data_IF_621529849515
#
_entry.id   IF_621529849515
#
_cell.length_a   1.000
_cell.length_b   1.000
_cell.length_c   1.000
_cell.angle_alpha   90.00
_cell.angle_beta   90.00
_cell.angle_gamma   90.00
#
_symmetry.space_group_name_H-M   'P 1'
#
loop_
_entity.id
_entity.type
_entity.pdbx_description
1 polymer ?
#
# COMPACT_ATOMS: atom_id res chain seq x y z
N UNK A 1 -3.59 17.60 -14.20
CA UNK A 1 -1.76 16.88 -13.35
C UNK A 1 -1.06 17.25 -13.96
N UNK A 2 -0.44 19.20 -14.90
CA UNK A 2 0.34 19.38 -14.74
C UNK A 2 1.45 19.12 -15.38
N UNK A 3 1.60 17.75 -15.94
CA UNK A 3 3.11 17.17 -16.22
C UNK A 3 2.96 18.08 -18.17
N UNK A 4 4.40 18.50 -18.38
CA UNK A 4 4.48 18.99 -19.68
C UNK A 4 4.40 18.37 -20.77
N UNK A 5 4.07 18.99 -21.52
CA UNK A 5 3.58 18.16 -22.93
C UNK A 5 4.60 17.48 -23.62
N UNK A 6 5.97 18.04 -23.56
CA UNK A 6 7.48 17.45 -23.77
C UNK A 6 7.39 15.94 -22.93
N UNK A 7 7.45 15.83 -21.73
CA UNK A 7 7.53 14.82 -21.15
C UNK A 7 6.66 13.47 -20.99
N UNK A 8 5.14 13.78 -21.74
CA UNK A 8 4.27 13.24 -22.21
C UNK A 8 4.53 12.86 -23.52
N UNK A 9 4.74 13.33 -24.63
CA UNK A 9 5.39 12.96 -25.46
C UNK A 9 6.76 12.03 -25.67
N UNK A 10 7.32 12.26 -24.80
CA UNK A 10 8.84 11.18 -24.58
C UNK A 10 8.69 9.81 -24.38
N UNK A 11 7.42 9.91 -23.08
CA UNK A 11 6.42 8.91 -22.34
C UNK A 11 5.78 7.73 -23.72
N UNK A 12 5.06 8.86 -24.23
CA UNK A 12 4.29 7.72 -25.46
C UNK A 12 5.44 7.19 -26.49
N UNK A 13 6.55 7.97 -26.48
CA UNK A 13 7.65 7.22 -27.61
C UNK A 13 7.84 6.38 -26.54
N UNK A 14 8.40 6.02 -25.83
CA UNK A 14 9.00 5.06 -24.89
C UNK A 14 8.14 3.85 -24.49
N UNK A 15 6.97 4.23 -24.68
CA UNK A 15 6.05 2.99 -24.72
C UNK A 15 5.17 2.73 -25.88
N UNK A 16 5.65 3.54 -27.23
CA UNK A 16 4.52 3.26 -28.64
C UNK A 16 5.84 1.43 -29.38
N UNK A 17 4.76 0.77 -29.56
CA UNK A 17 5.65 -0.39 -30.48
C UNK A 17 6.80 -1.17 -29.64
N UNK A 18 6.06 -1.25 -28.25
CA UNK A 18 6.77 -2.40 -27.34
C UNK A 18 6.19 -4.02 -28.05
N UNK A 19 7.16 -4.57 -28.23
CA UNK A 19 7.22 -6.38 -27.62
C UNK A 19 8.05 -6.81 -26.80
N UNK A 20 7.67 -7.62 -26.43
CA UNK A 20 8.13 -9.18 -25.48
C UNK A 20 7.69 -10.37 -26.01
N UNK A 21 8.85 -11.06 -25.39
CA UNK A 21 8.93 -12.32 -25.37
C UNK A 21 9.12 -13.03 -24.26
N UNK A 22 8.32 -14.12 -24.06
CA UNK A 22 8.46 -15.05 -23.10
C UNK A 22 9.37 -16.41 -22.87
N UNK A 23 10.38 -16.28 -21.74
CA UNK A 23 11.06 -17.22 -21.68
C UNK A 23 10.68 -18.54 -21.30
N UNK A 24 9.80 -19.63 -21.40
CA UNK A 24 9.60 -21.03 -20.45
C UNK A 24 10.24 -21.72 -20.13
N UNK A 25 10.45 -22.46 -19.42
CA UNK A 25 10.77 -24.37 -19.32
C UNK A 25 10.97 -25.18 -20.60
N UNK A 26 10.37 -24.71 -21.43
CA UNK A 26 9.74 -25.67 -22.78
C UNK A 26 10.49 -24.62 -24.37
N UNK A 27 11.19 -23.87 -24.07
CA UNK A 27 11.16 -22.13 -24.99
C UNK A 27 11.08 -21.06 -24.80
N UNK A 28 11.21 -20.12 -25.81
CA UNK A 28 10.90 -18.78 -25.95
C UNK A 28 9.29 -19.00 -26.87
N UNK A 29 8.50 -18.17 -26.48
CA UNK A 29 7.40 -17.70 -27.26
C UNK A 29 7.73 -17.10 -28.45
N UNK A 30 6.95 -16.60 -29.44
CA UNK A 30 7.54 -15.50 -30.87
C UNK A 30 6.93 -14.61 -29.66
N UNK A 31 7.48 -13.12 -30.73
CA UNK A 31 7.45 -12.21 -30.21
C UNK A 31 6.04 -11.31 -30.12
N UNK A 32 5.48 -11.10 -29.48
CA UNK A 32 4.38 -10.21 -29.07
C UNK A 32 4.12 -8.86 -28.40
N UNK A 33 2.99 -7.91 -29.82
CA UNK A 33 2.93 -6.57 -29.26
C UNK A 33 2.52 -6.15 -28.18
N UNK A 34 2.64 -5.49 -27.10
CA UNK A 34 2.23 -4.57 -25.67
C UNK A 34 1.59 -3.71 -25.80
N UNK A 35 0.42 -3.91 -25.48
CA UNK A 35 -1.09 -2.82 -25.94
C UNK A 35 -0.97 -2.00 -24.59
N UNK A 36 -1.14 -2.49 -23.13
CA UNK A 36 -1.16 -1.98 -22.15
C UNK A 36 -0.30 -2.55 -20.79
N UNK A 37 0.00 -1.46 -20.29
CA UNK A 37 0.74 -1.78 -18.88
C UNK A 37 2.04 -0.67 -18.96
N UNK A 38 2.37 -0.88 -17.47
CA UNK A 38 3.44 -0.62 -17.22
C UNK A 38 4.96 -1.77 -17.31
N UNK A 39 5.95 -1.69 -17.75
CA UNK A 39 7.39 -2.65 -17.48
C UNK A 39 7.86 -2.91 -16.51
N UNK A 40 7.42 -4.17 -15.70
CA UNK A 40 8.14 -4.63 -14.46
C UNK A 40 9.93 -4.87 -14.02
N UNK A 41 9.73 -4.17 -13.07
CA UNK A 41 11.06 -3.75 -12.55
C UNK A 41 11.72 -2.38 -13.20
N UNK A 42 11.03 -1.36 -13.97
CA UNK A 42 11.02 -0.23 -14.26
C UNK A 42 11.00 0.61 -13.14
N UNK A 43 11.97 1.46 -12.49
CA UNK A 43 12.12 2.65 -11.37
C UNK A 43 10.82 3.65 -11.96
N UNK A 44 11.07 3.95 -13.74
CA UNK A 44 9.82 4.99 -13.72
C UNK A 44 8.26 4.24 -13.76
N UNK A 45 8.09 2.82 -14.24
CA UNK A 45 6.91 2.43 -14.19
C UNK A 45 6.55 2.65 -12.70
N UNK A 46 6.79 2.43 -11.55
CA UNK A 46 6.24 2.96 -10.36
C UNK A 46 5.47 4.50 -10.11
N UNK A 47 6.72 5.21 -10.76
CA UNK A 47 5.75 6.49 -10.94
C UNK A 47 4.97 6.72 -11.68
N UNK A 48 4.56 5.78 -12.55
CA UNK A 48 3.76 6.48 -13.87
C UNK A 48 2.05 5.62 -13.08
N UNK A 49 2.75 5.00 -12.58
CA UNK A 49 1.64 3.97 -11.72
C UNK A 49 0.69 5.16 -10.64
N UNK A 50 2.16 5.17 -10.01
CA UNK A 50 1.16 6.80 -8.92
C UNK A 50 0.68 7.33 -9.63
N UNK A 51 0.78 8.08 -10.79
CA UNK A 51 0.08 9.23 -11.14
C UNK A 51 -1.03 8.63 -11.87
N UNK A 52 -1.22 7.19 -11.75
CA UNK A 52 -2.47 7.20 -12.64
C UNK A 52 -3.53 6.65 -11.51
N UNK A 53 -2.75 6.06 -10.03
CA UNK A 53 -3.76 5.92 -9.09
C UNK A 53 -4.11 7.59 -8.67
N UNK A 54 -3.55 8.22 -8.66
CA UNK A 54 -3.65 9.74 -8.17
C UNK A 54 -5.07 10.44 -9.40
N UNK A 55 -4.76 10.03 -10.72
CA UNK A 55 -5.88 10.64 -11.53
C UNK A 55 -6.95 9.78 -10.96
N UNK A 56 -7.21 8.48 -10.64
CA UNK A 56 -8.48 7.95 -10.29
C UNK A 56 -9.02 8.85 -9.45
N UNK A 57 -8.58 8.69 -8.50
CA UNK A 57 -8.83 9.16 -7.02
C UNK A 57 -8.96 10.73 -7.11
N UNK A 58 -8.57 11.58 -7.97
CA UNK A 58 -9.19 12.78 -8.18
C UNK A 58 -10.47 12.69 -8.49
N UNK A 59 -10.82 11.64 -9.56
CA UNK A 59 -11.81 11.54 -10.35
C UNK A 59 -13.22 11.28 -9.23
N UNK A 60 -12.76 10.56 -8.07
CA UNK A 60 -13.39 10.01 -7.28
C UNK A 60 -14.23 10.94 -6.46
N UNK A 61 -13.40 12.49 -7.00
CA UNK A 61 -14.19 13.32 -5.54
C UNK A 61 -14.09 12.98 -4.34
N UNK A 62 -13.43 12.19 -3.80
CA UNK A 62 -12.99 11.45 -2.39
C UNK A 62 -12.42 12.99 -1.60
N UNK A 63 -12.15 13.81 -2.02
CA UNK A 63 -11.26 14.59 -1.11
C UNK A 63 -12.34 15.78 -1.10
N UNK A 64 -13.50 16.02 -1.35
CA UNK A 64 -14.33 16.77 -1.30
C UNK A 64 -15.43 16.38 -0.45
N UNK A 65 -15.74 14.67 -0.19
CA UNK A 65 -16.67 13.82 0.66
C UNK A 65 -16.06 14.43 2.10
N UNK A 66 -17.51 14.53 2.82
CA UNK A 66 -17.90 14.61 4.46
C UNK A 66 -17.51 13.29 4.88
N UNK A 67 -17.14 12.24 4.33
CA UNK A 67 -17.51 10.56 4.07
C UNK A 67 -15.83 10.53 5.05
N UNK A 68 -15.56 9.88 5.68
CA UNK A 68 -14.46 9.12 6.38
C UNK A 68 -13.95 9.46 8.04
N UNK A 69 -13.23 9.29 8.47
CA UNK A 69 -12.60 8.97 10.37
C UNK A 69 -12.01 10.51 10.47
N UNK A 70 -12.64 11.19 11.18
CA UNK A 70 -12.45 12.46 11.66
C UNK A 70 -10.99 12.51 12.74
N UNK A 71 -9.59 12.33 12.68
CA UNK A 71 -8.48 12.53 13.22
C UNK A 71 -7.89 13.83 13.32
N UNK A 72 -7.82 13.84 14.23
CA UNK A 72 -6.52 15.49 14.90
C UNK A 72 -7.44 16.54 13.63
N UNK A 73 -8.25 16.86 13.45
CA UNK A 73 -9.27 18.05 13.00
C UNK A 73 -9.39 17.76 11.42
N UNK A 74 -8.57 16.80 11.29
CA UNK A 74 -8.75 16.15 9.78
C UNK A 74 -9.64 14.97 9.25
N UNK A 75 -10.34 14.73 7.88
CA UNK A 75 -10.70 13.48 7.80
C UNK A 75 -9.98 13.21 7.04
N UNK A 76 -10.00 11.86 7.39
CA UNK A 76 -9.38 10.67 6.47
C UNK A 76 -10.07 9.40 5.84
N UNK A 77 -10.55 9.62 4.55
CA UNK A 77 -11.34 8.34 3.70
C UNK A 77 -10.65 7.84 3.49
N UNK A 78 -9.15 7.65 2.52
CA UNK A 78 -8.46 6.95 2.30
C UNK A 78 -6.88 6.47 2.80
N UNK A 79 -6.67 5.97 2.28
CA UNK A 79 -4.68 5.14 2.64
C UNK A 79 -4.44 4.84 1.47
N UNK A 80 -3.25 5.18 1.10
CA UNK A 80 -2.73 4.87 -0.38
C UNK A 80 -1.69 4.44 -0.43
N UNK A 81 -1.20 3.11 -0.55
CA UNK A 81 0.58 2.83 -0.85
C UNK A 81 0.53 1.82 -1.72
N UNK A 82 1.34 2.37 -3.02
CA UNK A 82 1.34 1.62 -4.45
C UNK A 82 0.11 1.42 -4.77
N UNK A 83 -0.07 0.45 -5.15
CA UNK A 83 -1.60 -0.29 -5.66
C UNK A 83 -3.21 -1.20 -3.98
N UNK A 84 -2.13 -1.02 -3.08
CA UNK A 84 -3.28 -1.16 -1.99
C UNK A 84 -3.47 0.30 -1.40
N UNK A 85 -4.98 0.22 -1.46
CA UNK A 85 -5.91 0.99 -0.87
C UNK A 85 -6.80 0.85 -0.33
N UNK A 86 -6.72 1.49 0.94
CA UNK A 86 -7.49 1.33 2.36
C UNK A 86 -8.53 2.87 2.25
N UNK A 87 -9.75 2.17 2.29
CA UNK A 87 -10.88 2.85 2.42
C UNK A 87 -11.33 2.90 3.90
N UNK A 88 -12.19 4.12 4.00
CA UNK A 88 -12.50 4.20 5.83
C UNK A 88 -13.62 5.05 5.90
N UNK A 89 -14.17 5.01 6.35
CA UNK A 89 -15.72 5.39 6.51
C UNK A 89 -16.06 5.09 8.00
N UNK A 90 -17.09 6.02 8.57
CA UNK A 90 -17.77 5.72 9.70
C UNK A 90 -19.11 4.54 10.11
N UNK A 91 -19.39 4.51 8.47
CA UNK A 91 -21.07 3.70 8.64
C UNK A 91 -20.47 2.89 7.15
N UNK A 92 -21.08 1.57 7.46
CA UNK A 92 -21.31 1.05 6.28
C UNK A 92 -21.61 1.45 5.12
N UNK A 93 -23.11 2.03 4.65
CA UNK A 93 -23.11 2.90 3.75
C UNK A 93 -22.60 3.58 3.34
N UNK A 94 -21.64 4.36 3.84
CA UNK A 94 -20.30 5.50 3.55
C UNK A 94 -19.78 4.70 2.78
N UNK A 95 -19.44 3.23 3.62
CA UNK A 95 -17.69 2.69 2.91
C UNK A 95 -18.19 1.95 1.40
N UNK A 96 -19.07 1.45 1.12
CA UNK A 96 -19.84 0.58 0.54
C UNK A 96 -20.04 1.90 -0.57
N UNK A 97 -20.92 3.22 -0.84
CA UNK A 97 -20.50 4.26 -1.37
C UNK A 97 -19.15 4.35 -2.46
N UNK A 98 -18.43 4.76 -1.01
CA UNK A 98 -16.72 5.21 -1.66
C UNK A 98 -16.18 4.08 -2.42
N UNK A 99 -16.25 2.53 -1.74
CA UNK A 99 -16.15 1.80 -2.77
C UNK A 99 -16.19 1.54 -3.85
N UNK A 100 -18.02 1.64 -4.62
CA UNK A 100 -18.46 2.12 -5.59
C UNK A 100 -18.28 2.92 -6.53
N UNK A 101 -18.01 4.23 -6.17
CA UNK A 101 -17.26 5.31 -6.55
C UNK A 101 -15.76 5.13 -7.31
N UNK A 102 -15.04 3.93 -6.40
CA UNK A 102 -13.45 4.24 -6.68
C UNK A 102 -13.64 2.84 -7.64
N UNK A 103 -14.71 1.73 -7.77
CA UNK A 103 -14.65 0.86 -8.98
C UNK A 103 -14.61 1.44 -9.81
N UNK A 104 -16.07 2.13 -10.27
CA UNK A 104 -16.32 3.04 -11.34
C UNK A 104 -15.64 3.74 -12.06
N UNK A 105 -14.86 4.67 -11.05
CA UNK A 105 -13.48 5.62 -12.13
C UNK A 105 -12.64 4.40 -12.09
N UNK A 106 -12.19 3.04 -11.53
CA UNK A 106 -11.32 2.57 -11.55
C UNK A 106 -11.81 1.72 -13.15
N UNK A 107 -12.65 1.05 -13.13
CA UNK A 107 -12.99 0.64 -14.62
C UNK A 107 -12.85 1.48 -15.70
N UNK A 108 -13.49 2.78 -15.86
CA UNK A 108 -13.32 3.44 -16.84
C UNK A 108 -11.93 3.72 -17.04
N UNK A 109 -10.99 3.39 -16.81
CA UNK A 109 -9.79 3.65 -17.21
C UNK A 109 -9.24 2.07 -17.03
N UNK A 110 -10.09 0.84 -16.86
CA UNK A 110 -9.28 -0.14 -17.15
C UNK A 110 -8.66 -1.27 -15.78
N UNK A 111 -8.82 -0.70 -15.03
CA UNK A 111 -8.39 -1.00 -13.88
C UNK A 111 -9.70 -1.67 -12.98
N UNK A 112 -9.04 -3.00 -12.63
CA UNK A 112 -10.30 -3.83 -11.77
C UNK A 112 -9.86 -4.33 -10.48
N UNK A 113 -10.68 -3.97 -9.52
CA UNK A 113 -10.75 -4.34 -8.16
C UNK A 113 -10.08 -5.91 -7.81
N UNK A 114 -9.67 -6.35 -7.35
CA UNK A 114 -9.61 -7.56 -6.79
C UNK A 114 -10.56 -7.81 -5.41
N UNK A 115 -11.24 -7.93 -6.25
CA UNK A 115 -12.71 -8.42 -4.54
C UNK A 115 -12.04 -9.59 -3.75
N UNK A 116 -11.40 -10.88 -4.21
CA UNK A 116 -10.84 -11.92 -3.41
C UNK A 116 -9.60 -11.90 -2.76
N UNK A 117 -9.06 -10.59 -2.89
CA UNK A 117 -7.93 -9.94 -2.03
C UNK A 117 -8.81 -8.61 -1.32
N UNK A 118 -9.50 -8.80 -1.48
CA UNK A 118 -10.52 -6.99 -0.54
C UNK A 118 -10.61 -7.83 1.00
N UNK A 119 -10.24 -7.35 2.20
CA UNK A 119 -10.83 -7.40 3.32
C UNK A 119 -11.49 -6.16 3.72
N UNK A 120 -12.48 -6.39 4.52
CA UNK A 120 -13.36 -5.66 5.66
C UNK A 120 -13.44 -5.66 7.25
N UNK A 121 -13.01 -4.56 8.05
CA UNK A 121 -12.75 -4.74 9.43
C UNK A 121 -13.55 -3.56 9.52
N UNK A 122 -14.21 -3.67 10.45
CA UNK A 122 -15.52 -2.85 11.57
C UNK A 122 -14.97 -2.93 12.91
N UNK A 123 -15.34 -2.01 13.64
CA UNK A 123 -15.61 -2.33 15.24
C UNK A 123 -17.12 -2.90 15.65
N UNK A 124 -17.64 -3.20 14.61
CA UNK A 124 -19.58 -3.94 15.37
C UNK A 124 -19.41 -5.35 14.43
N UNK A 125 -20.68 -5.43 14.78
CA UNK A 125 -21.10 -6.84 13.48
C UNK A 125 -21.62 -6.34 12.04
N UNK A 126 -20.47 -6.54 10.84
CA UNK A 126 -20.74 -6.64 10.16
C UNK A 126 -21.83 -7.84 9.62
N UNK A 127 -22.37 -7.69 8.61
CA UNK A 127 -23.35 -8.56 8.22
C UNK A 127 -22.54 -8.82 6.68
N UNK A 128 -22.23 -9.82 6.20
CA UNK A 128 -21.63 -10.41 4.30
C UNK A 128 -22.06 -9.19 4.00
N UNK A 129 -20.95 -8.99 3.23
CA UNK A 129 -20.59 -8.06 2.06
C UNK A 129 -20.69 -8.70 0.66
N UNK A 130 -21.59 -8.36 -0.04
CA UNK A 130 -21.27 -8.73 -1.95
C UNK A 130 -21.06 -7.50 -2.38
N UNK A 131 -20.23 -7.71 -3.35
CA UNK A 131 -20.09 -6.90 -4.27
C UNK A 131 -19.93 -7.65 -5.72
N UNK A 132 -20.95 -7.48 -6.80
CA UNK A 132 -20.91 -8.01 -8.39
C UNK A 132 -21.12 -9.70 -8.09
N UNK A 133 -21.78 -10.04 -6.80
CA UNK A 133 -22.13 -11.25 -6.48
C UNK A 133 -21.04 -11.99 -5.20
N UNK A 134 -19.56 -11.37 -5.23
CA UNK A 134 -18.95 -12.41 -4.54
C UNK A 134 -18.63 -11.42 -3.37
N UNK A 135 -19.18 -12.79 -2.50
CA UNK A 135 -18.66 -12.14 -0.77
C UNK A 135 -17.47 -11.86 -0.60
N UNK A 136 -17.41 -10.40 0.12
CA UNK A 136 -16.01 -9.85 0.56
C UNK A 136 -15.53 -10.65 2.26
N UNK A 137 -14.48 -10.96 1.85
CA UNK A 137 -13.82 -11.52 3.75
C UNK A 137 -14.25 -10.64 4.51
N UNK A 138 -14.85 -10.27 5.44
CA UNK A 138 -14.77 -9.87 7.10
C UNK A 138 -13.63 -9.98 7.78
N UNK A 139 -12.84 -9.29 8.40
CA UNK A 139 -11.78 -10.06 9.73
C UNK A 139 -11.46 -8.94 10.09
N UNK A 140 -11.48 -9.88 11.83
CA UNK A 140 -10.87 -9.08 13.12
C UNK A 140 -9.91 -8.69 13.36
N UNK A 141 -8.59 -8.88 12.18
CA UNK A 141 -7.61 -8.56 11.84
C UNK A 141 -6.85 -8.34 10.68
N UNK A 142 -5.95 -7.10 10.43
CA UNK A 142 -5.66 -6.79 9.45
C UNK A 142 -4.18 -6.59 9.45
N UNK A 143 -3.28 -7.08 8.38
CA UNK A 143 -1.65 -6.76 8.26
C UNK A 143 -1.71 -5.45 7.25
N UNK A 144 -1.59 -4.46 7.69
CA UNK A 144 -1.24 -3.22 6.90
C UNK A 144 0.42 -2.26 6.64
N UNK A 145 1.11 -2.70 5.59
CA UNK A 145 2.41 -2.43 5.16
C UNK A 145 3.65 -3.05 6.30
N UNK A 146 2.82 -4.15 7.04
CA UNK A 146 3.78 -5.01 8.00
C UNK A 146 3.49 -4.68 9.67
N UNK A 147 2.28 -3.59 10.13
CA UNK A 147 1.82 -3.24 11.16
C UNK A 147 0.58 -4.09 10.95
N UNK A 148 -0.05 -4.80 12.24
CA UNK A 148 -0.95 -5.15 13.07
C UNK A 148 -1.92 -4.69 13.18
N UNK A 149 -3.35 -4.28 12.50
CA UNK A 149 -4.56 -3.42 12.89
C UNK A 149 -5.23 -4.50 13.02
N UNK A 150 -6.11 -4.24 14.68
CA UNK A 150 -7.06 -5.08 15.19
C UNK A 150 -8.36 -4.29 15.24
N UNK A 151 -9.51 -4.98 14.87
CA UNK A 151 -10.97 -4.19 15.24
C UNK A 151 -11.45 -3.75 16.63
N UNK A 152 -10.55 -4.19 17.53
CA UNK A 152 -11.07 -3.49 18.66
C UNK A 152 -9.80 -2.05 18.99
N UNK A 153 -8.96 -1.72 17.98
CA UNK A 153 -7.46 -0.79 18.34
C UNK A 153 -6.68 -0.90 19.15
N UNK A 154 -6.53 -2.09 19.86
CA UNK A 154 -5.74 -2.69 20.87
C UNK A 154 -4.64 -2.72 19.75
N UNK A 155 -3.65 -1.78 20.26
CA UNK A 155 -2.03 -1.44 19.42
C UNK A 155 -1.15 -2.04 20.33
N UNK A 156 -1.32 -3.07 21.66
CA UNK A 156 -0.78 -3.53 22.27
C UNK A 156 0.15 -4.92 21.89
N UNK A 157 -0.28 -5.21 21.64
CA UNK A 157 0.62 -6.79 20.59
C UNK A 157 1.31 -6.22 19.62
N UNK A 158 0.80 -5.58 18.68
CA UNK A 158 2.52 -4.46 18.00
C UNK A 158 2.97 -4.25 18.40
N UNK A 159 2.80 -3.29 19.73
CA UNK A 159 4.25 -2.55 20.51
C UNK A 159 4.86 -3.50 20.67
N UNK A 160 4.33 -4.56 21.58
CA UNK A 160 5.03 -5.34 21.99
C UNK A 160 6.06 -6.85 20.77
N UNK A 161 5.39 -6.52 19.94
CA UNK A 161 6.00 -7.29 18.62
C UNK A 161 7.77 -6.32 18.09
N UNK A 162 7.24 -4.74 18.35
CA UNK A 162 8.35 -4.39 18.06
C UNK A 162 9.61 -3.99 18.91
N UNK A 163 8.85 -4.17 20.27
CA UNK A 163 10.16 -3.97 21.19
C UNK A 163 11.02 -5.86 21.07
N UNK A 164 9.81 -6.90 20.91
CA UNK A 164 10.59 -7.99 20.86
C UNK A 164 11.59 -8.08 19.50
N UNK A 165 10.82 -7.29 18.40
CA UNK A 165 12.36 -7.19 17.14
C UNK A 165 13.69 -6.36 17.74
N UNK A 166 13.10 -4.99 18.34
CA UNK A 166 14.07 -4.61 18.96
C UNK A 166 15.09 -5.16 20.21
N UNK A 167 14.61 -5.53 20.77
CA UNK A 167 15.96 -7.13 21.64
C UNK A 167 16.24 -7.81 20.85
N UNK A 168 15.65 -7.97 19.80
CA UNK A 168 16.40 -9.26 18.66
C UNK A 168 17.83 -8.54 18.03
N UNK A 169 17.21 -7.75 17.29
CA UNK A 169 18.87 -6.71 16.91
C UNK A 169 19.91 -6.25 18.09
N UNK A 170 19.42 -5.81 19.64
CA UNK A 170 19.92 -5.80 19.98
C UNK A 170 20.99 -7.02 20.26
N UNK A 171 20.26 -8.16 20.94
CA UNK A 171 21.47 -9.35 21.21
C UNK A 171 22.09 -9.85 19.93
N UNK A 172 21.90 -9.06 18.76
CA UNK A 172 22.75 -9.55 17.40
C UNK A 172 23.51 -8.89 17.46
N UNK A 173 23.35 -7.13 18.27
CA UNK A 173 24.30 -6.29 17.87
C UNK A 173 25.63 -6.68 19.92
N UNK A 174 25.12 -7.96 20.75
CA UNK A 174 26.00 -7.66 22.01
C UNK A 174 27.46 -8.07 21.77
N UNK A 175 28.01 -8.52 20.67
CA UNK A 175 29.23 -9.05 20.69
C UNK A 175 30.04 -7.34 20.51
N UNK A 176 29.37 -6.68 19.32
CA UNK A 176 29.72 -4.92 19.28
C UNK A 176 29.28 -4.46 20.42
N UNK A 177 28.78 -4.31 21.06
CA UNK A 177 28.53 -3.75 22.45
C UNK A 177 29.65 -4.03 23.73
N UNK A 178 30.06 -5.04 23.49
CA UNK A 178 30.51 -6.01 24.53
C UNK A 178 32.10 -5.66 24.11
N UNK A 179 32.48 -5.27 23.11
CA UNK A 179 33.95 -5.04 22.51
C UNK A 179 34.22 -3.54 23.23
N UNK A 180 35.59 -3.37 23.96
CA UNK A 180 36.04 -2.54 24.24
C UNK A 180 36.80 -1.70 23.46
N UNK A 181 37.18 -2.18 22.41
CA UNK A 181 38.09 -1.25 21.08
C UNK A 181 36.54 -0.38 20.33
N UNK A 182 35.43 -0.49 20.36
CA UNK A 182 34.58 0.08 19.97
C UNK A 182 33.96 1.77 20.84
N UNK A 183 34.18 2.55 20.36
CA UNK A 183 33.96 3.96 21.32
C UNK A 183 32.47 4.15 21.69
N UNK A 184 32.21 4.70 22.51
CA UNK A 184 30.46 4.70 23.33
C UNK A 184 29.76 5.49 22.20
N UNK A 185 30.56 6.52 21.87
CA UNK A 185 29.52 7.26 20.59
C UNK A 185 28.91 6.05 19.51
N UNK A 186 30.05 5.43 18.57
CA UNK A 186 29.83 4.63 17.92
C UNK A 186 28.71 3.59 18.44
N UNK A 187 28.31 3.25 19.62
CA UNK A 187 27.67 2.15 19.94
C UNK A 187 26.32 2.91 20.00
N UNK A 188 26.19 3.93 20.39
CA UNK A 188 24.97 4.94 20.37
C UNK A 188 24.66 5.20 18.92
N UNK A 189 25.54 5.42 18.15
CA UNK A 189 25.36 5.79 16.49
C UNK A 189 24.67 4.56 16.15
N UNK A 190 25.36 3.01 16.53
CA UNK A 190 24.42 1.73 15.80
C UNK A 190 23.34 1.05 16.57
N UNK A 191 22.83 1.98 17.79
CA UNK A 191 21.65 1.86 18.21
C UNK A 191 20.93 2.86 17.61
N UNK A 192 21.14 4.11 17.23
CA UNK A 192 19.93 4.94 16.82
C UNK A 192 19.89 4.37 15.56
N UNK A 193 21.17 3.66 14.89
CA UNK A 193 20.82 3.43 13.40
C UNK A 193 20.22 2.33 13.15
N UNK A 194 20.28 1.50 14.03
CA UNK A 194 19.56 0.11 13.88
C UNK A 194 18.26 -0.91 14.85
N UNK A 195 18.49 0.16 15.68
CA UNK A 195 17.53 -0.66 16.75
C UNK A 195 16.37 0.13 17.07
N UNK A 196 16.11 1.97 16.93
CA UNK A 196 15.11 2.38 16.82
C UNK A 196 14.80 2.53 15.73
N UNK A 197 15.15 2.68 14.58
CA UNK A 197 14.09 2.30 13.20
C UNK A 197 13.25 0.88 13.51
N UNK A 198 13.62 0.34 14.36
CA UNK A 198 12.78 -1.41 14.25
C UNK A 198 11.83 -1.00 15.18
N UNK A 199 11.68 -0.39 16.52
CA UNK A 199 11.16 0.11 17.68
C UNK A 199 9.89 0.96 17.33
N UNK A 200 10.23 2.41 16.45
CA UNK A 200 9.46 3.18 16.10
C UNK A 200 9.19 3.32 14.94
N UNK A 201 9.05 2.41 14.32
CA UNK A 201 8.53 2.00 12.73
C UNK A 201 6.87 1.87 12.75
N UNK A 202 6.74 1.99 14.01
CA UNK A 202 5.05 1.86 14.22
C UNK A 202 4.38 2.96 14.75
N UNK A 203 5.29 4.56 14.73
CA UNK A 203 5.28 5.42 15.28
C UNK A 203 5.21 6.63 13.93
#
# INVERSE_FOLDING_TARGET
MGIHDHLACLLRNLYAGQEAMVRTGHGTTDWFQIKKGVRHGCILSACLFNLYAEYIMRNTGLEETQAGIKTAGRNINNLRYADDTTLMAESEEELKSLLMTVKEESEKVGLKLNIQKMKIMASGLITSWEIDGETVETVALFISLGSKITEDGDCSHEMKRFLLLGRKVMTKLDSIFKSRDITLPTKVHLVKAMVFPMVMCGW
#
